data_IF_085630573313
#
_entry.id   IF_085630573313
#
_cell.length_a   1.000
_cell.length_b   1.000
_cell.length_c   1.000
_cell.angle_alpha   90.00
_cell.angle_beta   90.00
_cell.angle_gamma   90.00
#
_symmetry.space_group_name_H-M   'P 1'
#
loop_
_entity.id
_entity.type
_entity.pdbx_description
1 polymer ?
#
# COMPACT_ATOMS: atom_id res chain seq x y z
N UNK A 1 -25.12 -20.92 -4.88
CA UNK A 1 -24.24 -20.91 -3.98
C UNK A 1 -24.52 -21.71 -2.99
N UNK A 2 -23.92 -22.92 -1.89
CA UNK A 2 -24.37 -23.73 -1.02
C UNK A 2 -24.76 -22.85 -0.03
N UNK A 3 -25.81 -23.61 0.80
CA UNK A 3 -26.26 -22.98 2.17
C UNK A 3 -25.27 -22.33 3.33
N UNK A 4 -24.39 -23.75 3.67
CA UNK A 4 -23.08 -23.89 4.17
C UNK A 4 -22.07 -22.79 4.10
N UNK A 5 -22.06 -22.63 2.70
CA UNK A 5 -20.72 -21.51 1.95
C UNK A 5 -21.79 -20.21 2.92
N UNK A 6 -22.85 -19.54 2.51
CA UNK A 6 -23.58 -18.65 2.83
C UNK A 6 -23.55 -18.51 4.37
N UNK A 7 -23.94 -19.72 5.08
CA UNK A 7 -23.91 -19.22 6.93
C UNK A 7 -22.67 -19.36 7.22
N UNK A 8 -21.14 -19.76 6.36
CA UNK A 8 -20.20 -19.38 6.87
C UNK A 8 -19.58 -17.83 6.21
N UNK A 9 -20.11 -17.35 5.11
CA UNK A 9 -19.66 -15.97 4.87
C UNK A 9 -20.21 -14.92 6.30
N UNK A 10 -21.48 -15.23 6.78
CA UNK A 10 -22.43 -13.98 7.20
C UNK A 10 -21.51 -14.48 8.58
N UNK A 11 -21.22 -15.26 9.45
CA UNK A 11 -20.16 -15.94 10.47
C UNK A 11 -19.01 -14.94 10.69
N UNK A 12 -18.04 -14.93 9.44
CA UNK A 12 -17.28 -14.22 9.26
C UNK A 12 -17.72 -12.73 9.32
N UNK A 13 -18.82 -12.65 8.63
CA UNK A 13 -18.87 -10.81 8.75
C UNK A 13 -19.43 -10.40 10.26
N UNK A 14 -19.98 -11.43 10.39
CA UNK A 14 -20.44 -10.64 12.12
C UNK A 14 -18.92 -10.83 12.95
N UNK A 15 -17.99 -12.03 12.92
CA UNK A 15 -17.11 -11.44 13.38
C UNK A 15 -15.74 -10.27 13.38
N UNK A 16 -16.07 -10.59 11.58
CA UNK A 16 -15.32 -8.82 11.67
C UNK A 16 -15.92 -7.64 12.13
N UNK A 17 -17.20 -7.40 12.19
CA UNK A 17 -18.17 -6.36 12.78
C UNK A 17 -17.79 -6.55 13.95
N UNK A 18 -17.77 -7.52 14.67
CA UNK A 18 -17.61 -7.57 16.08
C UNK A 18 -16.00 -6.89 16.63
N UNK A 19 -15.46 -7.53 15.60
CA UNK A 19 -14.01 -6.58 15.46
C UNK A 19 -13.81 -4.89 15.55
N UNK A 20 -14.48 -4.55 14.59
CA UNK A 20 -14.54 -3.54 14.16
C UNK A 20 -15.20 -2.73 15.74
N UNK A 21 -16.45 -3.50 16.24
CA UNK A 21 -17.07 -2.70 17.22
C UNK A 21 -16.24 -2.46 18.62
N UNK A 22 -15.72 -3.90 18.29
CA UNK A 22 -14.24 -3.86 19.86
C UNK A 22 -13.21 -2.58 19.87
N UNK A 23 -12.92 -2.59 18.43
CA UNK A 23 -11.57 -1.65 18.39
C UNK A 23 -12.19 -0.21 18.34
N UNK A 24 -13.38 0.12 17.89
CA UNK A 24 -14.31 1.40 18.21
C UNK A 24 -14.59 1.86 19.57
N UNK A 25 -14.71 0.61 20.49
CA UNK A 25 -15.32 1.28 21.74
C UNK A 25 -13.78 1.16 22.40
N UNK A 26 -12.67 0.66 21.90
CA UNK A 26 -11.55 0.62 22.86
C UNK A 26 -10.88 2.25 22.79
N UNK A 27 -11.25 3.03 21.17
CA UNK A 27 -10.42 4.11 20.67
C UNK A 27 -9.78 4.16 19.92
N UNK A 28 -8.93 4.94 19.76
CA UNK A 28 -7.77 4.90 18.49
C UNK A 28 -6.72 4.29 19.32
N UNK A 29 -5.68 5.32 20.07
CA UNK A 29 -5.03 4.98 20.78
C UNK A 29 -5.06 3.26 21.53
N UNK A 30 -5.90 2.84 22.31
CA UNK A 30 -5.72 1.73 22.65
C UNK A 30 -6.23 0.19 21.76
N UNK A 31 -6.80 0.60 20.35
CA UNK A 31 -7.11 0.07 19.29
C UNK A 31 -5.97 -0.21 18.86
N UNK A 32 -4.68 0.62 18.30
CA UNK A 32 -3.21 0.34 17.86
C UNK A 32 -2.63 -0.26 18.83
N UNK A 33 -2.76 -0.19 20.15
CA UNK A 33 -1.58 -0.41 21.17
C UNK A 33 -2.19 -2.14 21.03
N UNK A 34 -3.08 -2.74 20.94
CA UNK A 34 -3.81 -3.49 21.57
C UNK A 34 -3.16 -4.71 19.94
N UNK A 35 -3.55 -3.88 19.31
CA UNK A 35 -3.10 -4.92 17.76
C UNK A 35 -2.00 -4.31 16.86
N UNK A 36 -0.90 -3.84 17.69
CA UNK A 36 0.29 -3.83 17.73
C UNK A 36 0.91 -4.53 18.41
N UNK A 37 0.23 -5.36 20.14
CA UNK A 37 1.21 -6.13 20.72
C UNK A 37 0.52 -7.21 20.58
N UNK A 38 -0.65 -7.28 19.84
CA UNK A 38 -1.02 -8.97 19.70
C UNK A 38 -0.25 -9.49 18.40
N UNK A 39 -0.26 -8.75 17.09
CA UNK A 39 1.13 -9.05 16.11
C UNK A 39 2.51 -9.08 16.53
N UNK A 40 3.10 -8.30 17.19
CA UNK A 40 4.30 -8.09 17.99
C UNK A 40 4.68 -9.79 18.43
N UNK A 41 3.78 -10.31 19.28
CA UNK A 41 3.72 -11.42 20.11
C UNK A 41 3.11 -12.67 18.97
N UNK A 42 2.52 -12.53 18.49
CA UNK A 42 2.24 -13.84 17.69
C UNK A 42 2.59 -14.21 16.31
N UNK A 43 3.06 -12.50 15.40
CA UNK A 43 3.51 -12.72 13.99
C UNK A 43 4.89 -13.41 14.11
N UNK A 44 6.02 -13.40 14.66
CA UNK A 44 7.01 -14.30 14.90
C UNK A 44 6.73 -15.71 15.00
N UNK A 45 5.71 -16.33 15.19
CA UNK A 45 4.85 -17.69 15.34
C UNK A 45 4.79 -18.00 14.37
N UNK A 46 4.53 -17.17 12.95
CA UNK A 46 3.01 -17.98 11.75
C UNK A 46 4.19 -18.19 10.96
N UNK A 47 3.68 -18.82 10.46
CA UNK A 47 4.58 -19.69 8.93
C UNK A 47 5.24 -18.32 7.54
N UNK A 48 4.43 -17.15 8.25
CA UNK A 48 4.86 -15.79 7.34
C UNK A 48 6.05 -15.40 7.69
N UNK A 49 6.47 -15.60 8.99
CA UNK A 49 8.10 -15.48 9.56
C UNK A 49 9.09 -15.74 8.44
N UNK A 50 8.65 -16.95 8.13
CA UNK A 50 9.83 -16.94 7.37
C UNK A 50 9.96 -16.51 6.16
N UNK A 51 9.04 -15.95 5.42
CA UNK A 51 8.67 -15.57 4.32
C UNK A 51 9.55 -13.38 4.52
N UNK A 52 8.86 -12.84 5.81
CA UNK A 52 9.60 -11.57 6.56
C UNK A 52 11.33 -12.03 6.92
N UNK A 53 11.68 -13.09 7.05
CA UNK A 53 12.99 -12.93 7.38
C UNK A 53 13.61 -13.23 6.39
N UNK A 54 13.38 -13.94 5.33
CA UNK A 54 14.51 -13.89 4.01
C UNK A 54 14.27 -12.70 3.26
N UNK A 55 13.03 -12.06 3.43
CA UNK A 55 12.87 -10.76 2.36
C UNK A 55 13.96 -10.19 3.00
N UNK A 56 14.01 -9.78 4.45
CA UNK A 56 14.73 -8.97 5.07
C UNK A 56 16.24 -9.49 4.88
N UNK A 57 17.14 -10.98 4.76
CA UNK A 57 18.12 -10.99 4.18
C UNK A 57 18.56 -10.57 2.99
N UNK A 58 17.56 -10.48 1.72
CA UNK A 58 17.80 -10.31 0.76
C UNK A 58 17.85 -8.75 0.64
N UNK A 59 16.99 -7.84 1.00
CA UNK A 59 17.10 -6.36 1.34
C UNK A 59 18.17 -6.00 2.08
N UNK A 60 18.52 -6.64 3.15
CA UNK A 60 19.59 -5.86 3.96
C UNK A 60 20.69 -7.24 4.50
N UNK A 61 21.19 -7.55 3.49
CA UNK A 61 22.30 -8.63 3.56
C UNK A 61 23.52 -8.29 4.64
N UNK A 62 23.72 -7.29 4.86
CA UNK A 62 24.64 -6.30 5.96
C UNK A 62 24.44 -6.39 7.62
N UNK A 63 22.81 -7.08 7.29
CA UNK A 63 22.80 -6.94 8.90
C UNK A 63 22.82 -8.45 9.62
N UNK A 64 23.06 -8.03 10.82
CA UNK A 64 23.27 -9.54 11.92
C UNK A 64 21.93 -10.34 11.76
N UNK A 65 21.88 -11.12 12.35
CA UNK A 65 20.93 -11.92 12.83
C UNK A 65 19.84 -11.66 13.44
N UNK A 66 19.88 -10.91 14.58
CA UNK A 66 19.33 -10.44 15.62
C UNK A 66 18.89 -9.12 15.09
N UNK A 67 19.53 -8.33 14.21
CA UNK A 67 19.11 -7.15 14.03
C UNK A 67 17.34 -7.27 12.87
N UNK A 68 17.76 -8.18 12.16
CA UNK A 68 16.75 -8.77 11.29
C UNK A 68 15.63 -9.24 11.94
N UNK A 69 15.65 -9.88 13.12
CA UNK A 69 15.19 -10.35 14.35
C UNK A 69 13.97 -9.11 14.61
N UNK A 70 14.93 -8.03 15.52
CA UNK A 70 14.31 -6.97 15.86
C UNK A 70 13.47 -6.15 15.03
N UNK A 71 13.81 -5.72 13.97
CA UNK A 71 13.14 -5.43 12.78
C UNK A 71 11.97 -5.92 12.17
N UNK A 72 11.81 -7.31 12.46
CA UNK A 72 10.95 -8.15 11.87
C UNK A 72 9.23 -8.25 12.80
N UNK A 73 10.22 -8.08 14.39
CA UNK A 73 9.33 -8.19 15.02
C UNK A 73 8.57 -6.78 15.18
N UNK A 74 9.71 -5.45 15.22
CA UNK A 74 8.97 -4.19 15.27
C UNK A 74 7.76 -4.01 13.87
N UNK A 75 8.41 -4.71 12.88
CA UNK A 75 7.76 -4.80 11.63
C UNK A 75 6.12 -5.29 11.94
N UNK A 76 5.98 -6.48 13.01
CA UNK A 76 4.94 -7.22 13.21
C UNK A 76 3.91 -5.96 13.95
N UNK A 77 4.65 -5.67 14.93
CA UNK A 77 4.01 -4.26 15.93
C UNK A 77 3.33 -3.48 14.66
N UNK A 78 4.30 -3.10 13.68
CA UNK A 78 3.31 -1.81 12.90
C UNK A 78 2.29 -2.52 11.97
N UNK A 79 2.17 -3.64 11.54
CA UNK A 79 1.30 -4.13 10.89
C UNK A 79 -0.14 -4.60 11.71
N UNK A 80 0.08 -5.08 13.10
CA UNK A 80 -1.25 -5.10 14.11
C UNK A 80 -1.60 -3.32 14.50
N UNK A 81 -0.75 -2.72 14.82
CA UNK A 81 -1.18 -1.26 15.14
C UNK A 81 -2.17 -0.86 13.87
N UNK A 82 -1.34 -0.88 12.50
CA UNK A 82 -2.33 -0.85 11.14
C UNK A 82 -4.04 -1.36 10.69
N UNK A 83 -3.96 -2.95 11.30
CA UNK A 83 -5.17 -3.31 10.85
C UNK A 83 -5.76 -2.97 12.09
N UNK A 84 -5.52 -2.89 13.54
CA UNK A 84 -6.67 -2.29 14.41
C UNK A 84 -7.22 -0.59 13.60
N UNK A 85 -6.07 0.04 13.36
CA UNK A 85 -6.31 1.93 12.98
C UNK A 85 -7.41 1.58 11.74
N UNK A 86 -7.46 -0.14 11.06
CA UNK A 86 -8.44 0.27 9.84
C UNK A 86 -9.67 0.35 10.18
N UNK A 87 -10.09 0.02 11.99
CA UNK A 87 -12.09 0.14 12.05
C UNK A 87 -11.88 1.43 12.86
N UNK A 88 -11.24 2.14 12.26
CA UNK A 88 -10.88 3.84 13.05
C UNK A 88 -10.62 4.88 12.45
N UNK A 89 -10.52 4.41 11.25
CA UNK A 89 -9.49 5.43 10.34
C UNK A 89 -10.65 6.92 10.23
N UNK A 90 -11.99 6.79 10.18
CA UNK A 90 -12.39 8.10 10.61
C UNK A 90 -12.11 9.17 11.25
N UNK A 91 -11.54 8.42 12.61
CA UNK A 91 -10.74 9.26 13.85
C UNK A 91 -9.05 9.89 13.00
N UNK A 92 -8.35 9.24 11.98
CA UNK A 92 -7.33 9.55 11.56
C UNK A 92 -7.19 10.26 10.07
N UNK A 93 -8.25 11.32 9.96
CA UNK A 93 -8.24 12.00 8.81
C UNK A 93 -7.35 13.58 9.03
N UNK A 94 -6.74 14.52 8.23
CA UNK A 94 -6.09 15.76 8.67
C UNK A 94 -6.49 16.86 9.42
N UNK A 95 -7.75 16.81 9.70
CA UNK A 95 -8.96 17.78 10.87
C UNK A 95 -8.35 16.81 12.28
N UNK A 96 -7.69 15.47 12.04
CA UNK A 96 -7.55 14.82 13.64
C UNK A 96 -6.39 15.48 14.13
N UNK A 97 -5.52 16.31 13.36
CA UNK A 97 -3.96 17.12 14.16
C UNK A 97 -2.91 15.87 13.93
N UNK A 98 -3.06 14.54 13.80
CA UNK A 98 -2.71 13.21 13.69
C UNK A 98 -1.95 13.36 12.75
N UNK A 99 -1.85 13.55 11.94
CA UNK A 99 -1.49 13.76 10.38
C UNK A 99 -0.47 15.11 10.05
N UNK A 100 0.53 15.00 9.72
CA UNK A 100 1.58 15.74 9.63
C UNK A 100 1.56 15.51 7.68
N UNK A 101 1.38 17.07 7.33
CA UNK A 101 1.24 16.89 5.32
C UNK A 101 2.73 17.30 4.62
N UNK A 102 3.19 17.01 4.03
CA UNK A 102 4.43 17.55 3.42
C UNK A 102 4.06 17.77 1.87
N UNK A 103 4.20 18.91 1.39
CA UNK A 103 3.71 18.67 -0.49
C UNK A 103 2.17 18.69 -0.46
N UNK A 104 1.37 19.35 0.19
CA UNK A 104 -0.34 19.58 -0.02
C UNK A 104 -0.32 20.49 -1.32
N UNK A 105 0.69 21.33 -1.32
CA UNK A 105 0.58 22.63 -2.47
C UNK A 105 0.76 21.77 -3.69
N UNK A 106 1.41 20.25 -3.68
CA UNK A 106 0.90 19.53 -5.17
C UNK A 106 -0.12 19.11 -5.37
N UNK A 107 -0.46 18.27 -3.84
CA UNK A 107 -2.05 17.83 -4.58
C UNK A 107 -3.25 18.79 -4.59
N UNK A 108 -2.90 20.11 -3.97
CA UNK A 108 -3.81 21.66 -4.42
C UNK A 108 -3.63 21.90 -5.91
N UNK A 109 -2.42 21.44 -7.07
CA UNK A 109 -2.30 22.00 -7.79
C UNK A 109 -2.70 20.53 -8.64
N UNK A 110 -2.16 19.43 -8.37
CA UNK A 110 -3.54 18.55 -9.24
C UNK A 110 -4.76 18.83 -9.25
N UNK A 111 -5.47 18.97 -7.95
CA UNK A 111 -7.15 19.54 -7.86
C UNK A 111 -7.39 20.55 -9.13
N UNK A 112 -6.15 21.52 -8.83
CA UNK A 112 -6.86 23.05 -9.38
C UNK A 112 -6.68 22.96 -11.14
N UNK A 113 -5.67 21.98 -11.57
CA UNK A 113 -5.52 22.09 -12.56
C UNK A 113 -6.10 21.06 -12.95
N UNK A 114 -7.23 20.55 -12.50
CA UNK A 114 -8.57 19.19 -13.45
C UNK A 114 -7.81 18.42 -14.23
N UNK A 115 -6.37 18.18 -14.49
CA UNK A 115 -5.96 17.06 -15.06
C UNK A 115 -5.00 15.88 -14.33
N UNK A 116 -6.16 14.80 -14.72
CA UNK A 116 -5.76 13.38 -13.72
C UNK A 116 -4.00 13.07 -13.56
N UNK A 117 -3.66 12.75 -12.60
CA UNK A 117 -2.34 12.02 -12.35
C UNK A 117 -2.67 10.81 -12.47
N UNK A 118 -1.39 9.81 -12.02
CA UNK A 118 -0.98 8.49 -11.43
C UNK A 118 -0.65 9.04 -10.14
N UNK A 119 -0.98 8.62 -8.82
CA UNK A 119 -0.23 8.77 -7.63
C UNK A 119 0.44 6.73 -7.47
N UNK A 120 1.49 7.49 -6.79
CA UNK A 120 2.43 5.67 -6.52
C UNK A 120 2.79 5.92 -5.35
N UNK A 121 2.18 4.65 -4.29
CA UNK A 121 3.20 4.42 -3.18
C UNK A 121 3.29 2.68 -3.34
N UNK A 122 4.32 2.67 -2.09
CA UNK A 122 3.93 1.04 -1.45
C UNK A 122 3.28 1.19 -0.39
N UNK A 123 3.16 -0.63 -0.12
CA UNK A 123 2.62 -1.14 0.95
C UNK A 123 3.44 -0.37 2.70
N UNK A 124 3.26 0.99 2.67
CA UNK A 124 4.46 1.45 3.83
C UNK A 124 2.35 1.70 5.26
N UNK A 125 3.46 1.56 6.17
CA UNK A 125 2.91 2.16 7.72
C UNK A 125 1.28 2.03 7.23
N UNK A 126 0.47 2.84 7.95
CA UNK A 126 -1.17 2.86 7.32
C UNK A 126 -1.50 3.67 5.72
N UNK A 127 -1.53 3.11 4.76
CA UNK A 127 -1.45 3.29 3.60
C UNK A 127 -2.74 4.07 2.89
N UNK A 128 -4.58 3.73 4.22
CA UNK A 128 -5.58 4.47 4.25
C UNK A 128 -5.63 6.03 4.45
N UNK A 129 -4.49 6.07 5.59
CA UNK A 129 -3.96 7.46 5.76
C UNK A 129 -3.66 8.54 4.79
N UNK A 130 -3.26 8.08 3.60
CA UNK A 130 -2.49 8.58 2.48
C UNK A 130 -3.88 8.74 1.57
N UNK A 131 -4.73 7.65 1.23
CA UNK A 131 -6.20 7.89 0.42
C UNK A 131 -6.90 8.87 1.38
N UNK A 132 -6.61 9.02 2.55
CA UNK A 132 -7.38 10.06 3.45
C UNK A 132 -7.47 11.58 3.28
N UNK A 133 -6.17 11.68 3.16
CA UNK A 133 -5.03 13.13 3.07
C UNK A 133 -5.57 13.01 1.16
N UNK A 134 -5.33 12.04 0.34
CA UNK A 134 -5.90 12.50 -1.16
C UNK A 134 -7.12 13.02 -1.27
N UNK A 135 -8.01 12.45 -0.34
CA UNK A 135 -9.80 12.88 -0.96
C UNK A 135 -9.29 13.94 -0.13
N UNK A 136 -9.55 14.80 1.33
CA UNK A 136 -8.97 15.81 2.03
C UNK A 136 -8.94 17.02 1.50
N UNK A 137 -7.28 16.77 0.23
CA UNK A 137 -7.36 17.33 -0.47
C UNK A 137 -7.87 17.93 -1.80
N UNK A 138 -8.90 17.10 -1.82
CA UNK A 138 -10.05 17.75 -2.73
C UNK A 138 -9.54 16.81 -4.19
N UNK A 139 -8.90 15.98 -4.54
CA UNK A 139 -8.53 15.33 -5.46
C UNK A 139 -8.97 14.60 -5.88
N UNK A 140 -10.14 14.27 -6.92
CA UNK A 140 -10.57 13.19 -8.02
C UNK A 140 -9.63 12.42 -7.92
N UNK A 141 -10.00 10.68 -7.11
CA UNK A 141 -8.58 9.86 -7.46
C UNK A 141 -9.69 8.32 -6.76
N UNK A 142 -9.24 7.45 -8.08
CA UNK A 142 -9.90 6.23 -7.77
C UNK A 142 -8.84 5.63 -7.35
N UNK A 143 -9.05 4.88 -5.97
CA UNK A 143 -7.99 3.63 -5.35
C UNK A 143 -8.31 2.47 -5.96
N UNK A 144 -7.42 1.59 -6.39
CA UNK A 144 -7.32 0.07 -6.96
C UNK A 144 -7.43 -0.49 -5.38
N UNK A 145 -8.65 -1.68 -5.52
CA UNK A 145 -8.83 -2.50 -4.65
C UNK A 145 -9.33 -4.18 -5.14
N UNK A 146 -8.73 -4.59 -4.36
CA UNK A 146 -8.81 -6.12 -4.65
C UNK A 146 -10.33 -6.18 -3.20
N UNK A 147 -11.55 -7.12 -4.32
CA UNK A 147 -12.62 -7.26 -3.65
C UNK A 147 -12.35 -8.10 -2.17
N UNK A 148 -12.61 -8.00 -1.04
CA UNK A 148 -12.72 -9.21 -0.44
C UNK A 148 -13.85 -10.31 -0.62
N UNK A 149 -12.89 -12.22 -0.98
CA UNK A 149 -13.53 -13.05 -1.40
C UNK A 149 -15.32 -13.03 -0.49
N UNK A 150 -15.48 -12.34 0.73
CA UNK A 150 -16.67 -12.20 1.66
C UNK A 150 -17.36 -11.34 1.17
N UNK A 151 -18.49 -11.18 0.20
CA UNK A 151 -19.33 -9.79 -0.40
C UNK A 151 -20.03 -9.54 0.98
N UNK A 152 -19.97 -9.84 1.99
CA UNK A 152 -20.41 -8.97 3.35
C UNK A 152 -19.48 -8.27 4.13
N UNK A 153 -18.30 -9.03 4.14
CA UNK A 153 -17.23 -8.68 4.76
C UNK A 153 -16.60 -6.96 3.89
N UNK A 154 -16.41 -7.23 2.14
CA UNK A 154 -16.30 -6.72 1.16
C UNK A 154 -17.33 -4.97 1.87
N UNK A 155 -18.15 -5.28 1.67
CA UNK A 155 -19.31 -3.88 1.59
C UNK A 155 -19.20 -3.13 3.86
N UNK A 156 -18.66 -3.76 3.78
CA UNK A 156 -18.50 -3.10 5.42
C UNK A 156 -17.18 -2.86 5.26
N UNK A 157 -16.03 -3.01 4.29
CA UNK A 157 -14.41 -2.37 4.26
C UNK A 157 -15.07 -1.07 3.63
N UNK A 158 -15.91 -1.42 1.99
CA UNK A 158 -15.84 0.13 1.38
C UNK A 158 -16.83 0.85 1.88
N UNK A 159 -18.03 0.44 3.09
CA UNK A 159 -18.81 1.57 3.97
C UNK A 159 -17.75 2.10 4.86
N UNK A 160 -16.88 1.21 5.40
CA UNK A 160 -15.25 2.31 6.51
C UNK A 160 -15.34 2.63 5.30
N UNK A 161 -14.36 2.92 4.26
CA UNK A 161 -13.82 3.89 3.63
C UNK A 161 -14.52 4.88 3.21
N UNK A 162 -15.99 4.78 2.71
CA UNK A 162 -17.03 5.86 2.14
C UNK A 162 -16.87 6.94 3.43
N UNK A 163 -16.51 6.54 4.70
CA UNK A 163 -16.66 7.41 6.02
C UNK A 163 -15.44 8.68 6.03
N UNK A 164 -14.24 8.43 5.46
CA UNK A 164 -13.29 9.25 5.13
C UNK A 164 -13.07 9.46 3.81
N UNK A 165 -13.85 9.87 3.01
CA UNK A 165 -13.74 9.81 1.53
C UNK A 165 -13.66 9.05 0.99
N UNK A 166 -13.44 8.12 0.81
CA UNK A 166 -12.91 7.16 -0.20
C UNK A 166 -13.80 6.21 -0.26
N UNK A 167 -14.76 6.88 -1.97
CA UNK A 167 -15.72 6.80 -2.88
C UNK A 167 -15.74 5.81 -4.15
N UNK A 168 -14.90 5.94 -4.95
CA UNK A 168 -13.97 5.63 -5.89
C UNK A 168 -13.04 4.52 -5.98
N UNK A 169 -13.71 3.33 -6.43
CA UNK A 169 -12.97 2.17 -6.68
C UNK A 169 -12.75 1.26 -7.75
N UNK A 170 -11.46 0.55 -8.06
CA UNK A 170 -10.70 0.24 -9.42
C UNK A 170 -11.01 -0.95 -9.07
N UNK A 171 -11.41 -1.68 -9.51
CA UNK A 171 -11.48 -3.17 -8.87
C UNK A 171 -10.18 -3.94 -9.69
N UNK A 172 -9.52 -4.75 -9.29
CA UNK A 172 -8.02 -5.33 -9.66
C UNK A 172 -8.84 -6.67 -10.82
N UNK A 173 -8.20 -6.13 -11.57
CA UNK A 173 -8.21 -7.55 -13.21
C UNK A 173 -8.98 -6.49 -14.41
N UNK A 174 -9.03 -7.16 -15.62
CA UNK A 174 -9.20 -6.86 -17.02
C UNK A 174 -10.30 -5.24 -16.39
N UNK A 175 -11.30 -5.48 -16.23
CA UNK A 175 -12.63 -4.94 -15.65
C UNK A 175 -12.23 -3.32 -15.18
N UNK A 176 -11.23 -3.13 -13.94
CA UNK A 176 -10.37 -2.63 -13.38
C UNK A 176 -9.34 -2.03 -14.22
N UNK A 177 -8.83 -2.39 -15.08
CA UNK A 177 -8.01 -1.71 -16.09
C UNK A 177 -8.70 -0.75 -17.26
N UNK A 178 -10.27 -1.23 -17.32
CA UNK A 178 -11.28 -0.64 -18.19
C UNK A 178 -11.32 0.64 -17.37
N UNK A 179 -11.87 0.55 -15.92
CA UNK A 179 -12.37 1.34 -14.72
C UNK A 179 -11.14 2.64 -14.61
N UNK A 180 -10.27 2.41 -14.43
CA UNK A 180 -8.91 3.00 -14.43
C UNK A 180 -8.70 4.16 -15.74
N UNK A 181 -8.71 3.24 -16.59
CA UNK A 181 -9.17 4.56 -18.47
C UNK A 181 -10.04 5.41 -17.91
N UNK A 182 -11.04 4.73 -18.05
CA UNK A 182 -12.56 5.19 -18.20
C UNK A 182 -12.52 6.74 -17.11
N UNK A 183 -11.64 6.36 -15.75
CA UNK A 183 -11.38 7.29 -14.77
C UNK A 183 -10.70 8.67 -14.85
N UNK A 184 -9.71 8.53 -15.30
CA UNK A 184 -9.04 9.57 -16.42
C UNK A 184 -9.29 9.73 -16.98
N UNK A 185 -9.84 9.81 -18.11
CA UNK A 185 -10.37 10.53 -19.35
C UNK A 185 -11.87 11.23 -18.72
N UNK A 186 -12.18 10.97 -17.44
CA UNK A 186 -13.08 12.10 -17.40
C UNK A 186 -12.16 13.05 -15.60
N UNK A 187 -11.29 13.12 -16.15
CA UNK A 187 -10.13 13.55 -15.10
C UNK A 187 -10.16 13.28 -13.46
N UNK A 188 -10.65 11.99 -13.22
CA UNK A 188 -10.27 11.49 -12.35
C UNK A 188 -8.34 11.01 -12.24
N UNK A 189 -7.58 10.88 -11.12
CA UNK A 189 -6.51 10.96 -11.18
C UNK A 189 -6.77 9.29 -10.32
N UNK A 190 -5.51 8.42 -10.30
CA UNK A 190 -5.46 6.93 -9.77
C UNK A 190 -4.51 6.37 -9.22
N UNK A 191 -4.80 6.10 -7.97
CA UNK A 191 -3.78 5.64 -6.70
C UNK A 191 -3.69 4.49 -6.96
N UNK A 192 -2.07 3.92 -6.98
CA UNK A 192 -1.71 2.87 -7.24
C UNK A 192 -0.35 2.38 -6.31
N UNK A 193 -0.61 0.97 -5.87
CA UNK A 193 0.55 0.69 -4.62
C UNK A 193 0.89 -0.50 -6.39
N UNK A 194 3.08 -0.35 -5.98
CA UNK A 194 3.64 -0.80 -7.07
C UNK A 194 4.35 -1.48 -6.52
N UNK A 195 4.59 -2.25 -5.28
CA UNK A 195 5.46 -2.96 -4.79
C UNK A 195 5.29 -4.32 -4.47
N UNK A 196 4.73 -4.96 -4.68
CA UNK A 196 4.50 -6.78 -4.66
C UNK A 196 4.61 -6.80 -6.17
N UNK A 197 5.02 -8.57 -5.94
CA UNK A 197 5.60 -8.76 -7.16
C UNK A 197 4.31 -9.36 -8.21
N UNK A 198 5.34 -8.87 -9.45
CA UNK A 198 4.52 -8.82 -10.59
C UNK A 198 5.30 -9.86 -12.02
N UNK A 199 4.19 -10.79 -12.50
CA UNK A 199 5.07 -11.82 -13.09
C UNK A 199 5.52 -11.13 -14.60
N UNK A 200 4.68 -10.44 -15.29
CA UNK A 200 4.80 -9.89 -16.93
C UNK A 200 4.86 -8.67 -16.68
N UNK A 201 6.19 -8.20 -16.12
CA UNK A 201 6.33 -6.75 -16.33
C UNK A 201 7.86 -6.72 -16.79
N UNK A 202 8.31 -5.35 -17.28
CA UNK A 202 9.46 -5.62 -17.18
C UNK A 202 10.42 -5.89 -15.82
N UNK A 203 11.66 -6.07 -16.05
CA UNK A 203 12.42 -6.46 -15.60
C UNK A 203 13.17 -4.87 -14.68
N UNK A 204 13.55 -5.12 -13.15
CA UNK A 204 13.70 -3.69 -12.94
C UNK A 204 15.19 -4.35 -11.79
N UNK A 205 15.61 -3.32 -11.46
CA UNK A 205 16.09 -3.45 -9.73
C UNK A 205 15.88 -3.26 -8.83
N UNK A 206 15.45 -4.13 -7.56
CA UNK A 206 14.91 -3.61 -6.65
C UNK A 206 15.87 -4.41 -5.44
N UNK A 207 16.65 -3.47 -4.27
CA UNK A 207 17.48 -4.32 -3.52
C UNK A 207 18.73 -4.94 -3.95
N UNK A 208 19.04 -4.69 -5.19
CA UNK A 208 20.19 -4.93 -5.93
C UNK A 208 19.55 -6.41 -6.92
N UNK A 209 18.61 -6.94 -6.70
CA UNK A 209 18.03 -7.97 -7.42
C UNK A 209 17.40 -7.63 -8.30
N UNK A 210 17.43 -8.36 -9.53
CA UNK A 210 16.25 -7.98 -10.68
C UNK A 210 15.05 -8.96 -10.32
N UNK A 211 13.88 -7.73 -10.40
CA UNK A 211 12.80 -8.69 -9.97
C UNK A 211 11.87 -7.97 -11.50
N UNK A 212 10.25 -8.60 -11.96
CA UNK A 212 9.58 -8.06 -11.99
C UNK A 212 8.11 -6.89 -11.84
N UNK A 213 8.46 -5.95 -12.52
CA UNK A 213 7.04 -4.85 -11.31
C UNK A 213 6.46 -4.58 -12.41
N UNK A 214 5.20 -4.05 -11.94
CA UNK A 214 3.74 -3.88 -12.73
C UNK A 214 3.95 -2.44 -13.53
N UNK A 215 3.76 -2.74 -15.03
CA UNK A 215 3.74 -1.27 -16.00
C UNK A 215 2.80 -0.69 -15.83
N UNK A 216 1.78 -0.68 -15.05
CA UNK A 216 0.60 0.09 -14.64
C UNK A 216 0.63 1.63 -14.91
N UNK A 217 0.98 1.88 -13.72
CA UNK A 217 1.13 3.72 -13.63
C UNK A 217 1.98 4.26 -14.55
N UNK A 218 3.51 3.10 -14.74
CA UNK A 218 3.90 4.09 -16.20
C UNK A 218 3.06 3.99 -17.42
N UNK A 219 2.71 2.96 -17.77
CA UNK A 219 1.51 2.77 -19.14
C UNK A 219 0.11 3.96 -18.75
N UNK A 220 -0.12 4.45 -17.73
CA UNK A 220 -1.33 5.48 -17.65
C UNK A 220 -0.63 6.90 -18.34
N UNK A 221 0.41 6.98 -17.31
CA UNK A 221 1.02 8.28 -16.82
C UNK A 221 1.32 8.82 -18.61
N UNK A 222 2.37 7.82 -19.53
CA UNK A 222 2.62 8.53 -21.26
C UNK A 222 1.09 8.01 -21.60
N UNK A 223 0.44 7.30 -21.36
CA UNK A 223 -0.84 7.24 -22.27
C UNK A 223 -1.87 8.59 -22.14
N UNK A 224 -2.05 9.31 -21.39
CA UNK A 224 -2.38 10.41 -20.59
C UNK A 224 -1.45 11.69 -20.69
N UNK A 225 -0.11 11.72 -21.17
CA UNK A 225 0.59 12.89 -21.10
C UNK A 225 0.68 13.50 -19.67
N UNK A 226 0.71 13.12 -18.58
CA UNK A 226 0.86 13.32 -17.18
C UNK A 226 2.24 12.25 -16.45
N UNK A 227 2.11 13.21 -15.57
CA UNK A 227 3.08 12.82 -14.26
C UNK A 227 2.85 11.70 -13.41
N UNK A 228 3.82 11.26 -12.78
CA UNK A 228 3.64 9.91 -11.89
C UNK A 228 3.57 10.72 -10.68
N UNK A 229 2.85 11.45 -9.65
CA UNK A 229 3.01 11.75 -8.21
C UNK A 229 3.45 10.77 -7.00
N UNK A 230 4.72 10.24 -6.83
CA UNK A 230 5.08 9.68 -5.82
C UNK A 230 4.46 9.96 -4.05
N UNK A 231 3.84 8.87 -3.22
CA UNK A 231 3.51 9.66 -2.37
C UNK A 231 4.18 8.25 -1.04
N UNK A 232 4.40 8.68 0.21
CA UNK A 232 4.87 8.17 1.28
C UNK A 232 4.10 8.61 1.96
N UNK A 233 3.82 7.54 3.37
CA UNK A 233 3.48 7.83 4.72
C UNK A 233 4.14 6.92 5.73
N UNK A 234 4.68 7.68 6.63
CA UNK A 234 5.34 7.12 7.61
C UNK A 234 4.81 7.05 9.42
N UNK A 235 4.65 6.21 9.96
CA UNK A 235 4.29 6.00 11.47
C UNK A 235 4.86 7.07 12.37
N UNK A 236 4.90 8.05 12.71
CA UNK A 236 5.53 8.91 13.84
C UNK A 236 5.41 8.05 15.61
N UNK A 237 5.47 8.91 16.34
CA UNK A 237 5.76 8.48 17.92
C UNK A 237 3.92 8.35 17.98
N UNK A 238 3.37 7.46 19.12
CA UNK A 238 1.90 7.47 19.08
C UNK A 238 1.21 7.02 17.72
N UNK A 239 0.04 7.48 17.50
CA UNK A 239 -0.96 7.16 16.19
C UNK A 239 -0.74 8.44 15.59
N UNK A 240 0.54 8.81 15.40
CA UNK A 240 0.29 9.61 14.13
C UNK A 240 1.06 9.54 13.08
N UNK A 241 1.12 10.53 12.17
CA UNK A 241 1.92 9.95 10.43
C UNK A 241 2.14 11.03 9.87
N UNK A 242 3.45 10.92 9.10
CA UNK A 242 3.50 12.10 7.93
C UNK A 242 3.16 11.75 6.81
N UNK A 243 2.37 12.24 6.10
CA UNK A 243 2.16 12.09 4.57
C UNK A 243 3.34 12.94 3.75
N UNK A 244 3.91 12.58 2.74
CA UNK A 244 4.65 13.29 1.59
C UNK A 244 4.05 12.88 0.86
N UNK A 245 3.80 14.25 -0.22
CA UNK A 245 3.52 14.13 -1.76
C UNK A 245 5.00 14.60 -1.91
N UNK A 246 5.48 13.88 -2.80
CA UNK A 246 6.92 13.79 -3.46
C UNK A 246 6.86 14.98 -4.32
N UNK A 247 8.68 15.35 -5.45
CA UNK A 247 8.11 15.32 -6.16
C UNK A 247 8.19 14.59 -7.67
N UNK A 248 7.27 15.30 -8.90
CA UNK A 248 6.65 14.17 -9.76
C UNK A 248 7.98 13.29 -10.82
N UNK A 249 7.53 12.50 -10.71
CA UNK A 249 8.36 11.60 -11.75
C UNK A 249 7.97 12.15 -13.33
N UNK A 250 8.59 12.86 -13.88
CA UNK A 250 8.04 12.98 -15.35
C UNK A 250 9.01 12.02 -16.15
N UNK A 251 7.98 11.21 -16.81
CA UNK A 251 7.76 9.61 -17.83
C UNK A 251 8.87 10.90 -19.45
N UNK A 252 9.59 9.83 -19.79
CA UNK A 252 10.46 10.30 -20.87
C UNK A 252 9.58 9.78 -22.08
N UNK A 253 9.02 10.34 -23.11
CA UNK A 253 8.28 9.89 -24.77
C UNK A 253 9.21 9.93 -25.46
N UNK A 254 10.42 9.12 -25.72
CA UNK A 254 11.09 9.41 -26.67
C UNK A 254 10.71 8.08 -27.74
N UNK A 255 9.42 7.93 -27.94
CA UNK A 255 8.92 6.95 -28.73
C UNK A 255 9.12 5.74 -29.28
N UNK A 256 10.51 4.97 -28.22
CA UNK A 256 10.93 3.54 -27.53
C UNK A 256 9.50 3.64 -26.70
N UNK A 257 8.43 3.45 -26.78
CA UNK A 257 7.19 2.77 -25.84
C UNK A 257 7.24 1.75 -24.60
N UNK A 258 8.47 0.70 -25.12
CA UNK A 258 8.47 -0.02 -24.30
C UNK A 258 10.05 0.03 -23.50
N UNK A 259 11.17 1.27 -23.81
CA UNK A 259 12.13 1.25 -22.93
C UNK A 259 11.80 2.99 -21.66
N UNK A 260 10.46 3.12 -22.47
CA UNK A 260 10.18 4.50 -21.60
C UNK A 260 9.12 3.93 -20.88
N UNK A 261 8.49 2.67 -20.55
CA UNK A 261 7.57 2.12 -19.30
C UNK A 261 8.95 1.73 -18.91
N UNK A 262 9.48 1.10 -18.91
CA UNK A 262 11.16 -0.21 -18.08
C UNK A 262 11.45 1.20 -17.42
N UNK A 263 12.13 2.34 -18.20
CA UNK A 263 12.62 3.60 -17.27
C UNK A 263 11.71 4.10 -16.35
N UNK A 264 10.28 4.20 -16.62
CA UNK A 264 9.38 4.58 -15.55
C UNK A 264 9.01 4.12 -14.56
N UNK A 265 8.98 2.24 -14.98
CA UNK A 265 8.83 1.15 -13.79
C UNK A 265 10.12 1.36 -12.89
N UNK A 266 11.27 1.48 -13.64
CA UNK A 266 12.69 1.81 -12.00
C UNK A 266 12.64 2.58 -11.98
N UNK A 267 12.08 4.26 -12.06
CA UNK A 267 12.40 5.36 -11.40
C UNK A 267 11.31 5.00 -9.94
N UNK A 268 9.99 4.63 -10.72
CA UNK A 268 8.78 4.33 -9.48
C UNK A 268 9.69 3.19 -8.65
N UNK A 269 10.28 1.86 -8.83
CA UNK A 269 11.00 1.11 -8.00
C UNK A 269 12.04 1.37 -7.36
N UNK A 270 12.76 2.46 -7.52
CA UNK A 270 13.46 3.29 -7.08
C UNK A 270 13.01 4.43 -5.99
N UNK A 271 12.33 4.84 -5.93
CA UNK A 271 11.75 5.53 -4.88
C UNK A 271 10.84 4.96 -4.37
N UNK A 272 10.38 3.64 -4.42
CA UNK A 272 10.07 2.45 -3.01
C UNK A 272 11.43 2.17 -2.40
N UNK A 273 11.99 2.01 -3.05
CA UNK A 273 13.45 1.38 -2.50
C UNK A 273 13.74 2.27 -1.29
N UNK A 274 14.35 3.53 -2.21
CA UNK A 274 14.44 4.22 -0.99
C UNK A 274 13.72 4.90 0.27
N UNK A 275 12.09 4.86 0.09
CA UNK A 275 11.73 5.05 1.68
C UNK A 275 11.55 3.72 2.37
N UNK A 276 11.51 2.34 1.70
CA UNK A 276 11.79 1.15 2.31
C UNK A 276 13.14 1.44 3.48
N UNK A 277 13.75 1.97 2.70
CA UNK A 277 15.67 2.10 3.19
C UNK A 277 15.45 2.86 4.55
N UNK A 278 14.64 3.93 4.25
CA UNK A 278 14.68 4.80 5.28
C UNK A 278 14.08 4.67 6.48
N UNK A 279 12.74 3.84 6.38
CA UNK A 279 11.83 3.75 6.81
C UNK A 279 11.25 1.78 7.22
N UNK A 280 12.56 1.11 7.40
CA UNK A 280 11.88 -0.59 7.04
C UNK A 280 11.34 -0.65 7.91
N UNK A 281 11.25 -0.15 8.88
CA UNK A 281 9.97 -0.76 9.84
C UNK A 281 8.41 -1.01 9.49
N UNK A 282 8.44 0.16 8.30
CA UNK A 282 7.04 0.70 8.15
C UNK A 282 6.39 -0.45 6.67
N UNK A 283 7.25 -0.77 6.11
CA UNK A 283 7.08 -1.63 4.54
C UNK A 283 6.41 -2.93 5.25
N UNK A 284 5.42 -3.45 4.37
CA UNK A 284 5.11 -4.71 4.61
C UNK A 284 5.38 -6.03 4.03
N UNK A 285 6.64 -6.73 4.82
CA UNK A 285 7.72 -7.55 4.66
C UNK A 285 6.87 -8.54 4.33
N UNK A 286 5.78 -9.08 4.74
CA UNK A 286 5.12 -10.36 4.46
C UNK A 286 4.45 -11.06 3.13
N UNK A 287 4.52 -10.46 2.14
CA UNK A 287 4.91 -10.86 0.70
C UNK A 287 5.79 -11.19 0.42
N UNK A 288 5.83 -12.16 -1.08
CA UNK A 288 6.94 -12.51 -1.61
C UNK A 288 7.33 -11.54 -2.48
N UNK A 289 8.31 -10.83 -2.40
CA UNK A 289 8.19 -9.64 -3.91
C UNK A 289 9.08 -9.72 -4.62
N UNK A 290 10.36 -10.85 -4.24
CA UNK A 290 11.62 -11.64 -5.39
C UNK A 290 10.43 -12.83 -6.21
N UNK A 291 11.44 -12.88 -6.90
CA UNK A 291 11.21 -13.86 -7.76
C UNK A 291 11.97 -15.23 -6.83
N UNK A 292 11.43 -16.70 -7.32
CA UNK A 292 11.87 -17.72 -6.32
C UNK A 292 13.37 -17.97 -6.75
N UNK A 293 14.03 -17.81 -7.62
CA UNK A 293 15.33 -18.12 -7.77
C UNK A 293 16.18 -17.32 -6.94
N UNK A 294 15.56 -16.17 -6.47
CA UNK A 294 16.34 -15.35 -5.59
C UNK A 294 16.02 -15.92 -4.24
N UNK A 295 15.17 -16.10 -3.66
CA UNK A 295 15.08 -17.14 -2.54
C UNK A 295 15.65 -18.25 -2.06
N UNK A 296 15.73 -18.93 -3.84
CA UNK A 296 16.61 -20.77 -3.56
C UNK A 296 18.24 -19.97 -3.27
N UNK A 297 18.33 -19.02 -4.06
CA UNK A 297 19.73 -18.50 -3.53
C UNK A 297 20.30 -18.42 -2.30
N UNK A 298 19.26 -18.04 -1.53
CA UNK A 298 19.15 -17.95 0.27
C UNK A 298 19.78 -19.48 1.29
N UNK A 299 19.66 -20.03 0.41
CA UNK A 299 19.36 -21.80 1.14
C UNK A 299 20.68 -21.94 0.86
N UNK A 300 21.33 -23.00 1.82
CA UNK A 300 22.75 -23.01 1.77
C UNK A 300 22.66 -24.62 0.65
N UNK A 301 23.36 -24.68 -0.20
CA UNK A 301 23.99 -25.41 -1.20
C UNK A 301 24.74 -26.53 -0.43
N UNK A 302 23.74 -27.94 -0.11
CA UNK A 302 24.06 -28.99 0.38
C UNK A 302 25.48 -29.45 -1.03
#
# INVERSE_FOLDING_TARGET
>A
MSFGRELGWRLESAAFAGFIGLMRLLGLERASALGGWLLKTLGPKVSTQKTVMRNLRIAFPEMSQAEREALATAQWEQTGRTFAETAVMDQLTPASGRIDIVGLERLHAIRDSGRPVVLVSGHMANIEVMAAVIMAAGVPCQVTYRAANNPYVDKQIRDARARYGVKLFAPKGGDGARELLAGMARGESVALMNDQKFNEGPEVIFFGQPVNAAPGPSRLALRFGTVVQPMSVVRLPGVRFRVTAHEPIELQNTGDRQGDIARGVQAITTFIEERVREHPVDWFWVHKRWPDKVYAALEPRD
#
